data_IF_432622579211
#
_entry.id   IF_432622579211
#
_cell.length_a   1.000
_cell.length_b   1.000
_cell.length_c   1.000
_cell.angle_alpha   90.00
_cell.angle_beta   90.00
_cell.angle_gamma   90.00
#
_symmetry.space_group_name_H-M   'P 1'
#
loop_
_entity.id
_entity.type
_entity.pdbx_description
1 polymer ?
#
# COMPACT_ATOMS: atom_id res chain seq x y z
N UNK A 1 -11.15 11.68 -19.03
CA UNK A 1 -12.52 11.27 -18.44
C UNK A 1 -11.61 10.51 -16.90
N UNK A 2 -11.45 11.64 -15.88
CA UNK A 2 -9.90 11.07 -14.63
C UNK A 2 -10.31 9.91 -14.24
N UNK A 3 -9.37 9.15 -14.55
CA UNK A 3 -9.08 7.76 -14.18
C UNK A 3 -9.14 7.77 -13.02
N UNK A 4 -9.48 7.77 -11.83
CA UNK A 4 -8.98 7.64 -10.56
C UNK A 4 -7.86 7.01 -9.78
N UNK A 5 -6.88 7.84 -9.49
CA UNK A 5 -5.38 7.32 -8.45
C UNK A 5 -5.85 5.73 -8.07
N UNK A 6 -5.48 4.92 -8.41
CA UNK A 6 -5.84 3.76 -8.09
C UNK A 6 -4.98 3.45 -6.96
N UNK A 7 -5.76 4.19 -5.45
CA UNK A 7 -5.14 3.52 -4.75
C UNK A 7 -5.81 1.94 -4.30
N UNK A 8 -5.02 1.30 -4.54
CA UNK A 8 -5.64 -0.39 -3.95
C UNK A 8 -5.08 -1.00 -3.11
N UNK A 9 -5.82 -1.44 -1.86
CA UNK A 9 -5.08 -2.32 -0.79
C UNK A 9 -4.70 -3.84 -1.52
N UNK A 10 -3.07 -3.96 -0.71
CA UNK A 10 -2.28 -4.74 -0.56
C UNK A 10 -2.21 -5.72 0.51
N UNK A 11 -2.93 -6.26 0.93
CA UNK A 11 -3.15 -7.73 2.02
C UNK A 11 -2.71 -8.58 1.74
N UNK A 12 -1.77 -9.33 2.42
CA UNK A 12 -0.82 -10.34 2.12
C UNK A 12 -0.44 -10.80 3.69
N UNK A 13 -0.62 -12.26 3.81
CA UNK A 13 0.16 -12.75 4.43
C UNK A 13 1.35 -13.48 4.76
N UNK A 14 2.66 -12.96 3.65
CA UNK A 14 3.42 -13.11 3.48
C UNK A 14 4.07 -11.99 2.62
N UNK A 15 5.39 -11.15 2.80
CA UNK A 15 6.23 -10.58 1.59
C UNK A 15 6.01 -10.82 0.41
N UNK A 16 6.33 -12.59 0.58
CA UNK A 16 5.88 -12.86 -0.88
C UNK A 16 5.23 -12.94 -1.55
N UNK A 17 4.08 -13.33 -1.03
CA UNK A 17 2.14 -13.03 -1.33
C UNK A 17 2.33 -11.67 -2.37
N UNK A 18 2.87 -10.92 -1.04
CA UNK A 18 2.78 -9.57 -1.28
C UNK A 18 3.24 -8.94 -2.61
N UNK A 19 4.46 -9.32 -2.78
CA UNK A 19 5.22 -9.02 -4.58
C UNK A 19 4.72 -9.94 -5.52
N UNK A 20 4.10 -11.11 -5.36
CA UNK A 20 3.30 -11.41 -6.45
C UNK A 20 2.17 -10.55 -6.43
N UNK A 21 1.15 -10.43 -5.76
CA UNK A 21 -0.25 -9.57 -5.82
C UNK A 21 0.53 -8.28 -6.85
N UNK A 22 0.97 -7.97 -5.90
CA UNK A 22 1.57 -6.28 -6.55
C UNK A 22 1.91 -6.37 -8.10
N UNK A 23 2.86 -7.42 -8.60
CA UNK A 23 3.13 -8.17 -9.62
C UNK A 23 1.80 -8.04 -10.68
N UNK A 24 1.06 -8.61 -10.10
CA UNK A 24 -0.10 -9.24 -10.96
C UNK A 24 -1.35 -8.04 -11.04
N UNK A 25 -0.89 -7.15 -10.65
CA UNK A 25 -1.44 -5.98 -10.32
C UNK A 25 -1.10 -4.88 -11.34
N UNK A 26 0.33 -5.01 -11.45
CA UNK A 26 1.37 -4.00 -12.05
C UNK A 26 0.72 -4.20 -13.88
N UNK A 27 0.84 -5.96 -13.79
CA UNK A 27 0.78 -6.07 -15.21
C UNK A 27 -0.69 -6.07 -16.05
N UNK A 28 -1.95 -5.64 -15.15
CA UNK A 28 -3.28 -5.20 -15.52
C UNK A 28 -2.93 -4.02 -15.74
N UNK A 29 -1.89 -2.62 -16.03
CA UNK A 29 -2.02 -1.62 -15.71
C UNK A 29 -1.14 -1.08 -16.63
N UNK A 30 -1.65 0.27 -17.24
CA UNK A 30 -1.08 0.86 -18.60
C UNK A 30 0.21 1.77 -18.03
N UNK A 31 1.28 1.58 -19.19
CA UNK A 31 2.32 2.47 -18.57
C UNK A 31 2.03 4.10 -18.14
N UNK A 32 0.93 4.02 -19.03
CA UNK A 32 0.40 5.95 -18.79
C UNK A 32 -0.25 5.87 -17.12
N UNK A 33 -0.56 4.74 -16.66
CA UNK A 33 -1.64 4.70 -15.00
C UNK A 33 -0.10 4.86 -14.09
N UNK A 34 -0.29 5.61 -13.13
CA UNK A 34 0.80 5.67 -12.06
C UNK A 34 -0.24 4.73 -10.54
N UNK A 35 0.59 4.29 -10.41
CA UNK A 35 0.24 3.04 -9.43
C UNK A 35 0.62 3.94 -7.98
N UNK A 36 -0.33 3.91 -6.80
CA UNK A 36 -0.09 4.31 -5.65
C UNK A 36 -0.21 3.63 -4.72
N UNK A 37 0.30 3.57 -3.80
CA UNK A 37 0.55 1.97 -2.62
C UNK A 37 0.76 3.39 -1.41
N UNK A 38 0.01 3.02 -0.26
CA UNK A 38 -0.09 3.99 1.11
C UNK A 38 0.32 2.85 1.66
N UNK A 39 1.83 2.97 2.05
CA UNK A 39 2.27 1.93 2.87
C UNK A 39 2.50 1.99 3.96
N UNK A 40 2.50 1.46 5.70
CA UNK A 40 2.44 1.60 6.50
C UNK A 40 4.12 1.39 6.55
N UNK A 41 4.34 2.43 7.24
CA UNK A 41 5.67 2.60 7.81
C UNK A 41 6.04 2.32 8.80
N UNK A 42 5.62 1.88 9.99
CA UNK A 42 5.27 0.51 10.83
C UNK A 42 5.41 -1.06 10.05
N UNK A 43 5.38 -1.22 8.87
CA UNK A 43 5.50 -2.49 8.21
C UNK A 43 6.79 -2.30 7.39
N UNK A 44 7.88 -2.84 8.25
CA UNK A 44 9.11 -2.96 7.37
C UNK A 44 9.19 -3.87 5.77
N UNK A 45 8.25 -4.53 6.06
CA UNK A 45 8.12 -5.61 4.93
C UNK A 45 7.54 -4.52 3.19
N UNK A 46 6.72 -3.55 3.79
CA UNK A 46 5.60 -3.19 3.39
C UNK A 46 6.43 -2.06 2.65
N UNK A 47 7.38 -1.16 3.31
CA UNK A 47 8.58 -0.63 2.79
C UNK A 47 9.57 -1.03 1.92
N UNK A 48 10.27 -2.18 2.40
CA UNK A 48 10.74 -2.85 1.32
C UNK A 48 10.35 -3.07 0.25
N UNK A 49 8.90 -3.32 -0.02
CA UNK A 49 8.35 -3.50 -1.33
C UNK A 49 8.59 -2.42 -2.01
N UNK A 50 8.08 -1.11 -1.40
CA UNK A 50 7.71 0.17 -2.36
C UNK A 50 9.43 0.51 -2.76
N UNK A 51 10.17 0.23 -1.86
CA UNK A 51 11.93 0.46 -2.70
C UNK A 51 12.49 -0.71 -3.81
N UNK A 52 11.89 -1.82 -3.39
CA UNK A 52 12.51 -2.74 -4.07
C UNK A 52 12.01 -2.23 -5.82
N UNK A 53 10.81 -1.74 -5.80
CA UNK A 53 10.34 -1.64 -7.29
C UNK A 53 10.44 0.17 -7.64
N UNK A 54 11.21 0.83 -6.69
CA UNK A 54 11.70 2.06 -6.99
C UNK A 54 10.87 3.30 -6.69
N UNK A 55 9.40 2.91 -5.73
CA UNK A 55 8.18 4.18 -5.68
C UNK A 55 9.06 5.13 -5.24
N UNK A 56 8.28 6.45 -5.11
CA UNK A 56 9.07 7.35 -5.32
C UNK A 56 7.36 8.46 -4.40
N UNK A 57 8.44 8.43 -2.73
CA UNK A 57 7.13 9.49 -1.82
C UNK A 57 6.84 10.41 -2.12
N UNK A 58 5.10 9.81 -2.40
CA UNK A 58 4.65 11.25 -2.78
C UNK A 58 4.34 12.02 -1.50
N UNK A 59 3.62 11.74 -0.56
CA UNK A 59 3.34 12.46 0.37
C UNK A 59 3.56 11.21 1.81
N UNK A 60 3.31 12.34 3.35
CA UNK A 60 3.20 11.10 4.42
C UNK A 60 2.39 11.45 5.22
N UNK A 61 1.65 10.87 5.90
CA UNK A 61 -0.22 11.27 6.63
C UNK A 61 0.40 10.29 8.17
N UNK A 62 -0.18 10.61 9.49
CA UNK A 62 -0.01 9.75 10.35
C UNK A 62 -1.63 9.26 10.76
N UNK A 63 -1.59 8.02 10.88
CA UNK A 63 -3.00 7.62 10.87
C UNK A 63 -3.13 7.72 12.74
N UNK A 64 -3.83 8.59 13.37
CA UNK A 64 -4.36 8.77 14.08
C UNK A 64 -5.69 8.31 15.64
N UNK A 65 -5.32 7.69 16.57
CA UNK A 65 -6.08 6.88 17.05
C UNK A 65 -6.57 7.68 18.65
N UNK A 66 -8.19 8.06 19.13
CA UNK A 66 -8.14 8.43 20.16
C UNK A 66 -8.17 6.67 21.23
N UNK A 67 -7.74 6.97 22.31
CA UNK A 67 -7.94 5.90 23.49
C UNK A 67 -6.43 5.24 23.20
N UNK A 68 -6.39 3.23 23.75
CA UNK A 68 -5.64 2.39 23.26
C UNK A 68 -5.48 2.43 21.56
N UNK A 69 -4.08 2.31 21.42
CA UNK A 69 -4.44 1.28 20.18
C UNK A 69 -4.72 0.21 19.58
N UNK A 70 -5.66 0.61 18.91
CA UNK A 70 -6.42 -0.31 18.49
C UNK A 70 -5.97 -2.21 17.70
N UNK A 71 -6.45 -3.35 18.27
CA UNK A 71 -5.52 -4.39 17.31
C UNK A 71 -5.81 -4.28 16.04
N UNK A 72 -4.47 -4.27 15.10
CA UNK A 72 -5.08 -4.00 13.52
C UNK A 72 -3.64 -5.27 13.13
N UNK A 73 -3.92 -5.43 11.38
CA UNK A 73 -3.20 -6.27 11.31
C UNK A 73 -1.93 -5.82 10.39
N UNK A 74 -1.31 -5.05 10.97
CA UNK A 74 -0.42 -4.49 10.53
C UNK A 74 1.07 -5.11 9.53
N UNK A 75 1.20 -5.89 10.24
CA UNK A 75 2.25 -7.02 9.03
C UNK A 75 1.41 -7.27 8.33
N UNK A 76 0.24 -7.58 8.19
CA UNK A 76 -0.47 -8.56 6.58
C UNK A 76 -0.94 -7.14 5.62
N UNK A 77 -0.21 -5.81 6.26
CA UNK A 77 -0.94 -4.76 5.62
C UNK A 77 -0.25 -3.76 4.52
N UNK A 78 0.20 -4.41 3.52
CA UNK A 78 1.57 -3.46 2.81
C UNK A 78 0.77 -2.48 1.81
N UNK A 79 -0.17 -2.52 1.75
CA UNK A 79 -1.32 -1.19 0.92
C UNK A 79 -2.88 -0.77 1.62
N UNK A 80 -3.22 0.24 2.45
CA UNK A 80 -4.10 0.58 2.88
C UNK A 80 -5.30 0.98 1.64
N UNK A 81 -6.42 0.68 1.47
CA UNK A 81 -7.63 1.37 0.86
C UNK A 81 -7.84 2.70 0.09
N UNK A 82 -7.86 3.66 1.13
CA UNK A 82 -8.27 4.61 0.65
C UNK A 82 -7.93 5.38 2.24
N UNK A 83 -7.68 6.88 2.16
CA UNK A 83 -7.50 7.67 3.94
C UNK A 83 -9.24 7.93 4.44
N UNK A 84 -10.04 7.76 3.31
CA UNK A 84 -11.68 7.82 3.64
C UNK A 84 -12.16 6.95 4.81
N UNK A 85 -12.08 5.22 4.35
CA UNK A 85 -12.07 4.33 4.54
C UNK A 85 -11.38 3.49 5.36
N UNK A 86 -10.15 3.57 5.09
CA UNK A 86 -9.12 2.59 6.12
C UNK A 86 -8.44 1.86 5.53
#
# INVERSE_FOLDING_TARGET
MSKWLQDWPLFADSPELAEQLFLAFKAKVTASDAIFLDTPEVNPSAVALAEKYQMTKSFETARMYTGSFPDLPLERTFGVASFEIG
#
